data_IF_810421871421
#
_entry.id   IF_810421871421
#
_cell.length_a   1.000
_cell.length_b   1.000
_cell.length_c   1.000
_cell.angle_alpha   90.00
_cell.angle_beta   90.00
_cell.angle_gamma   90.00
#
_symmetry.space_group_name_H-M   'P 1'
#
loop_
_entity.id
_entity.type
_entity.pdbx_description
1 polymer ?
#
# COMPACT_ATOMS: atom_id res chain seq x y z
N UNK A 1 -14.24 2.00 1.79
CA UNK A 1 -13.29 1.22 2.71
C UNK A 1 -12.76 2.02 3.38
N UNK A 2 -12.68 2.03 4.59
CA UNK A 2 -11.12 3.16 5.31
C UNK A 2 -10.16 2.21 5.89
N UNK A 3 -9.27 2.83 6.42
CA UNK A 3 -8.33 2.36 6.33
C UNK A 3 -7.70 2.94 7.56
N UNK A 4 -7.75 1.89 8.67
CA UNK A 4 -7.36 2.13 10.43
C UNK A 4 -5.71 2.14 10.51
N UNK A 5 -5.07 1.26 10.23
CA UNK A 5 -3.50 1.07 10.30
C UNK A 5 -2.89 0.21 9.12
N UNK A 6 -1.38 0.98 8.93
CA UNK A 6 -0.84 0.58 8.23
C UNK A 6 0.67 -0.08 8.92
N UNK A 7 0.95 -1.02 8.92
CA UNK A 7 2.62 -1.44 9.05
C UNK A 7 3.71 -1.75 8.21
N UNK A 8 4.97 -1.26 7.76
CA UNK A 8 5.38 -2.09 7.40
C UNK A 8 7.06 -2.11 8.24
N UNK A 9 7.52 -3.48 7.47
CA UNK A 9 8.80 -3.35 8.31
C UNK A 9 9.74 -4.14 6.90
N UNK A 10 10.79 -3.42 7.23
CA UNK A 10 12.03 -3.63 6.05
C UNK A 10 11.60 -2.91 4.74
N UNK A 11 10.72 -2.38 4.37
CA UNK A 11 10.51 -2.25 3.46
C UNK A 11 10.72 -0.32 2.41
N UNK A 12 11.43 -0.56 2.14
CA UNK A 12 12.28 0.39 1.61
C UNK A 12 12.83 1.79 2.59
N UNK A 13 12.12 2.57 2.35
CA UNK A 13 13.09 3.46 3.77
C UNK A 13 12.10 3.32 4.55
N UNK A 14 11.86 2.20 4.98
CA UNK A 14 10.94 2.23 6.63
C UNK A 14 11.28 0.65 6.93
N UNK A 15 12.30 0.72 7.89
CA UNK A 15 13.23 -0.51 9.17
C UNK A 15 12.00 -0.95 9.42
N UNK A 16 11.23 0.00 10.79
CA UNK A 16 10.02 0.04 10.95
C UNK A 16 9.08 1.33 10.74
N UNK A 17 8.10 1.00 10.32
CA UNK A 17 7.14 1.97 10.58
C UNK A 17 5.40 1.74 11.01
N UNK A 18 4.63 2.04 11.99
CA UNK A 18 3.81 1.79 12.35
C UNK A 18 2.45 3.48 12.23
N UNK A 19 1.54 3.05 11.26
CA UNK A 19 1.19 4.55 11.31
C UNK A 19 -0.45 3.92 11.58
N UNK A 20 -0.97 4.78 12.22
CA UNK A 20 -2.82 4.64 12.82
C UNK A 20 -3.08 6.12 12.24
N UNK A 21 -4.32 5.64 11.26
CA UNK A 21 -4.79 6.82 10.64
C UNK A 21 -6.25 7.52 11.51
N UNK A 22 -6.25 8.70 10.94
CA UNK A 22 -7.33 9.37 11.24
C UNK A 22 -8.45 9.33 10.29
N UNK A 23 -9.65 9.06 11.35
CA UNK A 23 -10.93 9.17 10.49
C UNK A 23 -11.37 10.15 9.35
N UNK A 24 -10.63 11.51 9.76
CA UNK A 24 -10.82 12.93 8.58
C UNK A 24 -9.53 13.10 7.80
N UNK A 25 -8.90 13.81 8.19
CA UNK A 25 -7.73 14.52 6.76
C UNK A 25 -6.31 13.66 8.28
N UNK A 26 -5.37 13.47 6.87
CA UNK A 26 -4.44 12.80 7.58
C UNK A 26 -3.43 13.52 7.35
N UNK A 27 -2.29 14.34 7.35
CA UNK A 27 -0.98 14.66 7.03
C UNK A 27 0.65 14.29 7.22
N UNK A 28 0.55 14.22 5.56
CA UNK A 28 1.82 13.09 5.56
C UNK A 28 3.18 14.92 5.30
N UNK A 29 4.33 14.78 5.95
CA UNK A 29 4.89 16.03 5.97
C UNK A 29 6.27 15.46 6.50
N UNK A 30 7.44 15.97 5.44
CA UNK A 30 8.77 16.00 6.36
C UNK A 30 9.55 16.37 5.18
N UNK A 31 11.25 15.99 5.12
CA UNK A 31 12.29 16.39 4.16
C UNK A 31 11.78 15.46 2.69
N UNK A 32 12.49 15.94 2.02
CA UNK A 32 12.60 14.98 0.60
C UNK A 32 13.51 13.98 1.23
N UNK A 33 13.11 12.91 0.63
CA UNK A 33 13.64 11.65 0.26
C UNK A 33 13.34 10.38 1.94
N UNK A 34 12.12 11.02 2.91
CA UNK A 34 12.19 10.33 4.16
C UNK A 34 11.02 9.11 3.76
N UNK A 35 10.43 8.92 1.99
CA UNK A 35 9.62 7.44 2.30
C UNK A 35 8.37 8.36 2.10
N UNK A 36 7.77 9.45 2.01
CA UNK A 36 6.68 10.37 1.59
C UNK A 36 5.90 9.20 0.63
N UNK A 37 6.62 9.67 -0.58
CA UNK A 37 5.97 8.99 -1.37
C UNK A 37 5.95 7.67 -1.98
N UNK A 38 7.06 7.00 -1.48
CA UNK A 38 7.30 5.52 -0.65
C UNK A 38 5.62 4.78 0.15
N UNK A 39 4.98 5.53 0.93
CA UNK A 39 3.68 5.57 1.65
C UNK A 39 2.52 5.56 0.94
N UNK A 40 2.38 6.93 0.05
CA UNK A 40 1.56 7.02 -1.10
C UNK A 40 1.50 5.69 -1.68
N UNK A 41 2.93 5.40 -2.79
CA UNK A 41 2.62 4.15 -3.70
C UNK A 41 2.26 3.12 -2.63
N UNK A 42 2.60 2.61 -1.46
CA UNK A 42 1.88 1.39 -0.94
C UNK A 42 0.44 1.47 -0.36
N UNK A 43 0.18 2.39 0.15
CA UNK A 43 -0.70 2.95 0.25
C UNK A 43 -2.26 2.67 -1.64
N UNK A 44 -1.73 3.26 -2.19
CA UNK A 44 -2.39 3.21 -3.23
C UNK A 44 -2.43 1.67 -4.28
N UNK A 45 -1.23 0.91 -3.62
CA UNK A 45 -1.26 -0.42 -4.07
C UNK A 45 -1.93 -1.44 -3.54
N UNK A 46 -2.66 -0.95 -2.37
CA UNK A 46 -3.30 -1.72 -1.16
C UNK A 46 -5.24 -1.35 -2.25
N UNK A 47 -5.20 -0.28 -2.23
CA UNK A 47 -6.19 0.16 -2.34
C UNK A 47 -6.91 0.11 -3.79
N UNK A 48 -5.91 0.11 -4.71
CA UNK A 48 -6.83 0.16 -5.90
C UNK A 48 -7.09 -1.49 -6.51
N UNK A 49 -6.61 -2.48 -6.19
CA UNK A 49 -6.78 -3.94 -6.08
C UNK A 49 -8.59 -4.04 -5.75
N UNK A 50 -8.69 -3.53 -4.69
CA UNK A 50 -9.89 -3.23 -3.53
C UNK A 50 -11.20 -2.54 -4.48
N UNK A 51 -10.90 -1.88 -4.88
CA UNK A 51 -11.50 -0.92 -6.18
C UNK A 51 -12.33 -1.21 -7.25
N UNK A 52 -11.47 -2.25 -7.38
CA UNK A 52 -11.76 -2.74 -9.16
C UNK A 52 -13.05 -4.33 -8.64
N UNK A 53 -14.39 -3.98 -8.89
CA UNK A 53 -15.18 -4.80 -8.60
C UNK A 53 -15.55 -5.99 -9.12
N UNK A 54 -14.48 -6.76 -9.76
CA UNK A 54 -14.54 -8.14 -9.70
C UNK A 54 -14.10 -9.21 -8.86
N UNK A 55 -14.89 -9.48 -8.18
CA UNK A 55 -14.67 -10.74 -6.93
C UNK A 55 -15.48 -11.63 -6.66
N UNK A 56 -16.26 -12.50 -7.67
CA UNK A 56 -16.75 -13.37 -7.94
C UNK A 56 -15.97 -14.44 -8.25
N UNK A 57 -15.89 -15.39 -7.06
CA UNK A 57 -14.29 -16.61 -7.56
C UNK A 57 -13.18 -16.21 -7.59
N UNK A 58 -12.76 -15.28 -6.92
CA UNK A 58 -11.43 -15.82 -6.53
C UNK A 58 -10.82 -16.74 -5.53
N UNK A 59 -9.78 -17.95 -6.17
CA UNK A 59 -9.47 -17.81 -4.48
C UNK A 59 -8.64 -17.23 -3.86
N UNK A 60 -7.99 -17.17 -2.42
CA UNK A 60 -7.13 -16.74 -1.80
C UNK A 60 -5.81 -16.49 -2.50
N UNK A 61 -5.30 -17.50 -2.90
CA UNK A 61 -4.00 -17.43 -3.84
C UNK A 61 -4.20 -16.27 -5.21
N UNK A 62 -5.44 -16.12 -5.90
CA UNK A 62 -5.97 -15.29 -6.84
C UNK A 62 -5.47 -14.03 -6.28
N UNK A 63 -6.57 -13.37 -4.67
CA UNK A 63 -6.48 -12.39 -4.45
C UNK A 63 -4.96 -11.44 -4.51
N UNK A 64 -4.25 -12.38 -3.52
CA UNK A 64 -3.19 -11.93 -3.03
C UNK A 64 -2.37 -11.83 -4.45
N UNK A 65 -2.21 -12.70 -5.59
CA UNK A 65 -1.55 -12.70 -6.59
C UNK A 65 -2.14 -10.76 -7.37
N UNK A 66 -3.30 -10.57 -7.35
CA UNK A 66 -3.53 -9.15 -7.60
C UNK A 66 -2.07 -7.79 -6.92
N UNK A 67 -2.39 -8.43 -5.56
CA UNK A 67 -1.63 -7.09 -4.30
C UNK A 67 -0.15 -7.46 -5.14
N UNK A 68 -0.13 -8.86 -5.64
CA UNK A 68 1.54 -8.59 -5.86
C UNK A 68 2.54 -8.37 -6.85
N UNK A 69 1.21 -8.29 -8.13
CA UNK A 69 1.27 -7.76 -9.50
C UNK A 69 1.16 -6.43 -9.35
N UNK A 70 0.43 -6.04 -8.28
CA UNK A 70 0.07 -4.20 -8.27
C UNK A 70 1.32 -3.68 -7.35
N UNK A 71 1.67 -4.33 -6.58
CA UNK A 71 3.30 -3.85 -5.83
C UNK A 71 4.26 -3.93 -6.46
N UNK A 72 4.41 -4.63 -7.51
CA UNK A 72 5.34 -5.40 -8.11
C UNK A 72 5.50 -4.17 -9.76
N UNK A 73 4.34 -3.52 -10.40
CA UNK A 73 4.16 -3.08 -11.36
C UNK A 73 4.08 -1.40 -10.22
N UNK A 74 4.26 -0.94 -9.63
CA UNK A 74 4.21 0.36 -8.82
C UNK A 74 6.05 0.92 -8.36
N UNK A 75 6.75 -0.02 -8.12
CA UNK A 75 7.40 -0.18 -7.70
C UNK A 75 8.49 -0.38 -8.45
N UNK A 76 8.16 -1.13 -9.84
CA UNK A 76 9.40 -1.68 -10.69
C UNK A 76 10.34 -2.66 -10.26
N UNK A 77 9.57 -3.32 -9.44
CA UNK A 77 10.66 -4.61 -8.89
C UNK A 77 10.82 -5.69 -9.55
N UNK A 78 10.56 -6.10 -11.02
CA UNK A 78 10.35 -6.90 -12.28
C UNK A 78 10.82 -6.39 -13.29
N UNK A 79 11.83 -4.95 -12.88
CA UNK A 79 12.63 -5.21 -14.21
C UNK A 79 13.93 -6.03 -14.02
#
# INVERSE_FOLDING_TARGET
MKIKKLTLNNFMAFENAEINWSDNINIICGENSTGKTTLLKVMYSLIKPLSSGGKDNLTKEMEEQVFVKKIQGVFDLMK
#
